data_IF_315394887739
#
_entry.id   IF_315394887739
#
_cell.length_a   1.000
_cell.length_b   1.000
_cell.length_c   1.000
_cell.angle_alpha   90.00
_cell.angle_beta   90.00
_cell.angle_gamma   90.00
#
_symmetry.space_group_name_H-M   'P 1'
#
loop_
_entity.id
_entity.type
_entity.pdbx_description
1 polymer ?
#
# COMPACT_ATOMS: atom_id res chain seq x y z
N UNK A 1 11.99 18.20 9.28
CA UNK A 1 10.77 17.67 8.48
C UNK A 1 11.25 17.81 6.74
N UNK A 2 11.80 19.27 6.48
CA UNK A 2 11.55 19.64 5.16
C UNK A 2 12.74 18.71 4.49
N UNK A 3 13.96 18.31 4.94
CA UNK A 3 14.78 17.81 4.15
C UNK A 3 14.06 16.61 3.94
N UNK A 4 14.03 15.34 4.98
CA UNK A 4 13.03 14.25 5.37
C UNK A 4 11.86 13.91 4.30
N UNK A 5 11.08 15.32 3.59
CA UNK A 5 10.18 14.90 2.87
C UNK A 5 10.71 15.05 1.11
N UNK A 6 11.88 16.24 1.68
CA UNK A 6 12.31 16.00 -0.07
C UNK A 6 13.25 14.81 -0.67
N UNK A 7 14.19 14.61 0.62
CA UNK A 7 14.67 12.99 0.46
C UNK A 7 13.76 11.95 0.39
N UNK A 8 12.92 11.74 0.56
CA UNK A 8 11.62 10.96 0.58
C UNK A 8 10.78 10.86 -1.03
N UNK A 9 10.81 11.74 -1.10
CA UNK A 9 9.97 12.58 -2.87
C UNK A 9 10.84 11.94 -3.98
N UNK A 10 12.63 12.15 -3.84
CA UNK A 10 13.71 12.00 -4.65
C UNK A 10 13.49 9.90 -4.75
N UNK A 11 13.60 9.49 -3.28
CA UNK A 11 13.08 8.27 -3.27
C UNK A 11 12.16 7.65 -4.01
N UNK A 12 10.77 8.14 -3.86
CA UNK A 12 9.57 7.58 -4.20
C UNK A 12 9.75 8.45 -6.18
N UNK A 13 10.18 8.94 -6.28
CA UNK A 13 10.49 9.17 -7.71
C UNK A 13 11.16 8.22 -8.47
N UNK A 14 12.29 7.64 -7.55
CA UNK A 14 13.59 6.59 -7.93
C UNK A 14 12.56 5.12 -7.74
N UNK A 15 11.30 5.30 -7.22
CA UNK A 15 10.11 3.77 -7.30
C UNK A 15 11.14 3.14 -5.94
N UNK A 16 11.82 3.60 -5.01
CA UNK A 16 12.00 3.01 -4.06
C UNK A 16 11.12 3.66 -2.64
N UNK A 17 9.78 2.70 -2.92
CA UNK A 17 8.53 3.17 -2.14
C UNK A 17 9.32 2.67 -0.81
N UNK A 18 10.22 1.99 -0.27
CA UNK A 18 10.17 1.30 0.88
C UNK A 18 11.22 2.76 1.71
N UNK A 19 12.40 2.92 1.00
CA UNK A 19 13.29 3.93 2.04
C UNK A 19 12.27 5.31 1.72
N UNK A 20 11.29 5.09 0.56
CA UNK A 20 10.33 6.55 0.39
C UNK A 20 9.87 6.06 1.76
N UNK A 21 8.88 5.40 2.30
CA UNK A 21 8.13 5.41 3.52
C UNK A 21 8.68 5.90 5.02
N UNK A 22 9.63 5.08 5.05
CA UNK A 22 10.69 5.47 5.68
C UNK A 22 11.17 7.34 6.07
N UNK A 23 11.56 7.80 4.95
CA UNK A 23 11.46 9.03 5.06
C UNK A 23 10.80 9.83 5.73
N UNK A 24 9.23 9.57 5.11
CA UNK A 24 8.24 10.36 5.28
C UNK A 24 7.79 9.55 7.01
N UNK A 25 7.98 8.78 7.09
CA UNK A 25 7.46 8.05 8.67
C UNK A 25 8.28 9.37 9.43
N UNK A 26 10.18 9.33 9.43
CA UNK A 26 10.67 10.43 10.16
C UNK A 26 10.81 11.54 10.15
N UNK A 27 9.80 12.10 9.11
CA UNK A 27 9.55 13.35 8.70
C UNK A 27 7.89 13.32 9.49
N UNK A 28 7.44 12.60 9.44
CA UNK A 28 6.01 12.80 10.38
C UNK A 28 6.35 12.87 12.24
N UNK A 29 7.94 12.01 12.25
CA UNK A 29 8.19 12.22 13.79
C UNK A 29 8.36 13.77 14.08
N UNK A 30 9.00 14.73 13.12
CA UNK A 30 9.56 15.92 13.41
C UNK A 30 8.43 16.86 12.78
N UNK A 31 6.87 16.67 12.52
CA UNK A 31 6.02 17.85 11.91
C UNK A 31 4.60 16.86 11.92
N UNK A 32 4.50 16.41 13.26
CA UNK A 32 3.24 15.25 13.12
C UNK A 32 2.21 16.00 12.76
N UNK A 33 1.65 17.31 12.36
CA UNK A 33 0.43 18.01 12.20
C UNK A 33 0.15 18.31 10.68
N UNK A 34 1.74 17.53 9.74
CA UNK A 34 1.94 17.85 8.66
C UNK A 34 1.05 17.00 7.63
N UNK A 35 -0.35 17.28 7.10
CA UNK A 35 -0.94 15.97 6.48
C UNK A 35 -0.58 15.38 5.28
N UNK A 36 0.70 16.63 4.46
CA UNK A 36 1.31 16.01 3.08
C UNK A 36 2.17 15.33 3.72
N UNK A 37 2.91 14.84 4.80
CA UNK A 37 3.66 13.86 5.35
C UNK A 37 2.65 12.57 5.22
N UNK A 38 1.75 12.74 5.80
CA UNK A 38 0.63 11.27 5.98
C UNK A 38 0.77 10.79 4.52
N UNK A 39 0.08 11.87 3.57
CA UNK A 39 -0.59 11.51 1.97
C UNK A 39 0.51 11.02 1.45
N UNK A 40 1.52 11.46 1.12
CA UNK A 40 2.88 11.13 0.67
C UNK A 40 3.68 9.63 1.31
N UNK A 41 3.61 9.35 2.57
CA UNK A 41 3.60 8.30 3.24
C UNK A 41 2.81 7.04 2.88
N UNK A 42 1.09 7.51 2.42
CA UNK A 42 0.03 6.43 2.13
C UNK A 42 0.64 6.55 0.45
N UNK A 43 0.59 7.01 0.10
CA UNK A 43 0.77 7.61 -1.89
C UNK A 43 1.90 6.01 -1.63
N UNK A 44 3.52 6.13 -0.91
CA UNK A 44 4.63 4.55 -0.74
C UNK A 44 4.22 3.05 -0.46
N UNK A 45 2.80 3.14 0.23
CA UNK A 45 1.87 2.35 0.53
C UNK A 45 1.30 1.84 -0.53
N UNK A 46 0.49 2.24 -1.05
CA UNK A 46 -0.29 2.26 -1.91
C UNK A 46 0.95 1.34 -3.20
N UNK A 47 1.72 2.24 -3.73
CA UNK A 47 2.84 1.61 -4.46
C UNK A 47 3.42 0.63 -4.47
N UNK A 48 3.95 -0.03 -3.48
CA UNK A 48 4.37 -1.10 -2.76
C UNK A 48 3.04 -2.15 -3.05
N UNK A 49 1.78 -2.06 -2.46
CA UNK A 49 1.31 -3.19 -2.59
C UNK A 49 0.75 -3.26 -4.15
N UNK A 50 1.10 -2.22 -5.06
CA UNK A 50 0.24 -2.39 -6.55
C UNK A 50 1.91 -3.28 -7.40
N UNK A 51 3.22 -2.97 -7.09
CA UNK A 51 4.14 -3.48 -7.04
C UNK A 51 4.02 -5.26 -6.69
N UNK A 52 3.77 -5.17 -5.96
CA UNK A 52 3.59 -6.73 -5.30
C UNK A 52 2.74 -7.28 -5.62
N UNK A 53 1.90 -6.96 -6.16
CA UNK A 53 0.43 -7.61 -7.05
C UNK A 53 1.08 -7.88 -8.34
N UNK A 54 1.86 -6.61 -8.94
CA UNK A 54 2.50 -6.69 -10.43
C UNK A 54 3.41 -7.89 -10.46
N UNK A 55 4.42 -8.17 -9.45
CA UNK A 55 5.34 -8.75 -9.17
C UNK A 55 4.82 -10.39 -9.00
N UNK A 56 3.87 -10.56 -8.28
CA UNK A 56 3.36 -12.11 -8.15
C UNK A 56 1.71 -11.48 -7.96
N UNK A 57 1.11 -11.82 -9.08
CA UNK A 57 -0.54 -11.95 -9.78
C UNK A 57 -1.66 -12.40 -8.28
N UNK A 58 -0.68 -13.76 -8.20
CA UNK A 58 -1.31 -14.77 -7.16
C UNK A 58 -1.15 -14.40 -5.12
N UNK A 59 -0.43 -12.97 -4.95
CA UNK A 59 -0.22 -12.96 -3.66
C UNK A 59 -1.09 -12.12 -2.63
N UNK A 60 -1.99 -12.96 -2.36
CA UNK A 60 -3.47 -12.93 -1.59
C UNK A 60 -3.45 -11.52 -0.96
N UNK A 61 -2.29 -11.54 0.23
CA UNK A 61 -1.89 -10.19 1.04
C UNK A 61 -1.93 -9.03 0.17
N UNK A 62 -1.07 -9.37 -0.57
CA UNK A 62 -0.84 -8.06 -1.73
C UNK A 62 -1.91 -7.07 -2.19
N UNK A 63 -2.70 -8.05 -2.51
CA UNK A 63 -4.33 -7.77 -3.42
C UNK A 63 -4.93 -7.05 -1.76
N UNK A 64 -4.75 -7.76 -0.63
CA UNK A 64 -6.07 -7.64 0.32
C UNK A 64 -5.20 -6.24 1.20
N UNK A 65 -4.12 -6.13 0.84
CA UNK A 65 -3.35 -4.45 1.23
C UNK A 65 -3.14 -3.64 -0.14
N UNK A 66 -3.41 -3.60 -1.00
CA UNK A 66 -4.07 -2.71 -2.71
C UNK A 66 -5.39 -2.14 -2.24
N UNK A 67 -6.42 -3.45 -1.68
CA UNK A 67 -7.94 -3.09 -1.66
C UNK A 67 -7.82 -2.14 -0.58
N UNK A 68 -7.91 -2.34 0.53
CA UNK A 68 -7.72 -1.32 1.85
C UNK A 68 -6.87 0.04 1.44
N UNK A 69 -6.01 -0.05 1.10
CA UNK A 69 -5.08 1.52 0.28
C UNK A 69 -6.34 2.24 -0.42
N UNK A 70 -7.20 1.29 -1.29
CA UNK A 70 -8.14 1.85 -2.14
C UNK A 70 -8.97 2.29 -1.34
N UNK A 71 -9.94 1.44 -0.26
CA UNK A 71 -11.14 1.89 0.15
C UNK A 71 -10.34 3.34 1.18
N UNK A 72 -9.63 3.17 1.60
CA UNK A 72 -9.15 4.83 2.51
C UNK A 72 -8.85 5.45 1.85
N UNK A 73 -9.09 5.16 0.36
CA UNK A 73 -8.96 6.29 -0.31
C UNK A 73 -10.31 7.08 -1.31
N UNK A 74 -11.25 5.95 -0.82
CA UNK A 74 -12.54 6.32 -1.31
C UNK A 74 -12.64 5.68 -3.14
N UNK A 75 -11.56 5.24 -3.08
CA UNK A 75 -11.68 4.32 -4.35
C UNK A 75 -12.37 2.94 -4.50
N UNK A 76 -13.77 3.61 -3.74
CA UNK A 76 -14.59 1.92 -3.84
C UNK A 76 -14.26 0.54 -5.23
N UNK A 77 -14.59 1.35 -6.25
CA UNK A 77 -14.89 0.08 -7.55
C UNK A 77 -13.26 -0.59 -7.37
N UNK A 78 -12.63 0.28 -7.22
CA UNK A 78 -10.98 -0.49 -7.42
C UNK A 78 -10.62 -0.97 -6.21
N UNK A 79 -10.98 -0.76 -5.05
CA UNK A 79 -10.96 -1.36 -3.54
C UNK A 79 -11.70 -3.23 -3.95
N UNK A 80 -13.02 -2.99 -4.26
CA UNK A 80 -13.91 -4.27 -4.65
C UNK A 80 -12.85 -5.80 -5.94
N UNK A 81 -12.52 -4.58 -6.54
CA UNK A 81 -11.67 -5.39 -7.17
C UNK A 81 -10.61 -5.92 -7.14
N UNK A 82 -9.72 -5.44 -6.26
CA UNK A 82 -8.78 -6.04 -5.49
C UNK A 82 -9.14 -6.83 -4.28
N UNK A 83 -9.98 -6.50 -3.68
CA UNK A 83 -11.11 -7.93 -2.62
C UNK A 83 -11.34 -9.00 -3.48
N UNK A 84 -11.42 -9.21 -4.82
CA UNK A 84 -12.30 -10.32 -5.50
C UNK A 84 -11.00 -11.01 -6.05
N UNK A 85 -10.05 -9.81 -5.95
CA UNK A 85 -8.55 -10.96 -6.72
C UNK A 85 -8.28 -11.52 -5.42
N UNK A 86 -8.06 -10.69 -4.29
CA UNK A 86 -7.59 -11.49 -3.04
C UNK A 86 -8.10 -12.19 -2.55
N UNK A 87 -9.70 -12.55 -2.52
CA UNK A 87 -10.23 -14.21 -2.23
C UNK A 87 -9.61 -14.62 -3.60
N UNK A 88 -9.74 -14.82 -4.41
CA UNK A 88 -9.29 -15.51 -5.73
C UNK A 88 -7.93 -15.97 -5.59
N UNK A 89 -7.37 -15.23 -4.99
CA UNK A 89 -5.71 -15.98 -4.53
C UNK A 89 -5.94 -16.19 -3.33
N UNK A 90 -6.49 -16.56 -2.20
CA UNK A 90 -6.66 -17.53 -1.38
C UNK A 90 -6.26 -19.02 -1.54
N UNK A 91 -5.38 -19.59 -0.90
CA UNK A 91 -5.62 -20.85 -0.98
C UNK A 91 -6.96 -21.15 -0.59
N UNK A 92 -8.00 -22.10 -1.26
CA UNK A 92 -9.38 -22.47 -0.83
C UNK A 92 -8.57 -23.74 0.47
N UNK A 93 -9.27 -22.94 1.67
CA UNK A 93 -8.96 -23.99 2.43
C UNK A 93 -10.14 -24.87 1.92
N UNK A 94 -9.77 -25.92 2.09
CA UNK A 94 -10.86 -26.67 1.61
C UNK A 94 -12.10 -27.04 2.71
N UNK A 95 -13.01 -25.82 2.80
CA UNK A 95 -14.01 -26.22 3.41
C UNK A 95 -14.88 -27.81 2.86
N UNK A 96 -14.52 -28.80 3.03
CA UNK A 96 -15.19 -29.86 2.91
C UNK A 96 -16.25 -29.75 3.71
N UNK A 97 -17.59 -29.85 2.47
CA UNK A 97 -18.95 -29.97 3.36
C UNK A 97 -18.90 -31.15 4.42
N UNK A 98 -18.85 -30.74 5.92
CA UNK A 98 -19.14 -31.50 6.98
C UNK A 98 -19.14 -32.93 6.49
N UNK A 99 -18.51 -33.58 7.14
CA UNK A 99 -18.94 -35.10 7.18
C UNK A 99 -18.92 -35.08 9.07
#
# INVERSE_FOLDING_TARGET
AISLKNAGNALYASQDYIQAYEKFTSAIELDSKNAILFSNRAACALAMNRYAVKLDPKYAKGWSGLAKCRDDAANYIGAVVAWRKAVECSPTTNLSPAE
#
